data_IF_452470986768
#
_entry.id   IF_452470986768
#
_cell.length_a   1.000
_cell.length_b   1.000
_cell.length_c   1.000
_cell.angle_alpha   90.00
_cell.angle_beta   90.00
_cell.angle_gamma   90.00
#
_symmetry.space_group_name_H-M   'P 1'
#
loop_
_entity.id
_entity.type
_entity.pdbx_description
1 polymer ?
#
# COMPACT_ATOMS: atom_id res chain seq x y z
N UNK A 1 -21.38 -1.59 40.94
CA UNK A 1 -21.65 -0.11 39.90
C UNK A 1 -20.91 -0.32 38.07
N UNK A 2 -19.09 -1.16 38.39
CA UNK A 2 -18.44 -1.12 37.17
C UNK A 2 -18.94 -2.14 36.61
N UNK A 3 -19.36 -3.54 36.98
CA UNK A 3 -20.02 -4.35 35.72
C UNK A 3 -20.82 -4.00 34.80
N UNK A 4 -21.94 -2.98 35.30
CA UNK A 4 -23.06 -3.10 34.81
C UNK A 4 -22.68 -1.76 33.62
N UNK A 5 -21.62 -0.97 33.95
CA UNK A 5 -20.69 -0.11 32.86
C UNK A 5 -19.77 -0.79 31.91
N UNK A 6 -19.61 -2.22 32.26
CA UNK A 6 -18.48 -2.41 30.61
C UNK A 6 -19.50 -3.41 30.47
N UNK A 7 -20.81 -4.26 30.60
CA UNK A 7 -21.54 -4.07 29.71
C UNK A 7 -22.46 -3.46 29.00
N UNK A 8 -22.61 -2.29 29.59
CA UNK A 8 -23.34 -0.91 28.14
C UNK A 8 -22.23 -0.70 27.21
N UNK A 9 -21.48 -0.75 27.79
CA UNK A 9 -20.15 -0.29 27.17
C UNK A 9 -19.98 -1.24 25.80
N UNK A 10 -19.49 -2.41 26.04
CA UNK A 10 -19.55 -3.41 25.28
C UNK A 10 -20.76 -3.68 24.36
N UNK A 11 -21.70 -3.44 24.98
CA UNK A 11 -23.50 -3.16 24.30
C UNK A 11 -23.16 -2.66 23.04
N UNK A 12 -22.73 -1.14 23.17
CA UNK A 12 -22.59 -0.24 22.90
C UNK A 12 -22.11 -0.45 21.40
N UNK A 13 -20.48 -0.83 22.16
CA UNK A 13 -19.23 -1.59 20.76
C UNK A 13 -20.07 -2.16 19.66
N UNK A 14 -20.42 -3.12 20.19
CA UNK A 14 -21.48 -4.24 19.48
C UNK A 14 -22.27 -3.38 18.59
N UNK A 15 -22.81 -2.82 19.37
CA UNK A 15 -23.98 -2.07 17.99
C UNK A 15 -23.58 -1.00 16.88
N UNK A 16 -22.60 -0.35 17.18
CA UNK A 16 -21.60 0.14 16.78
C UNK A 16 -21.04 -0.56 15.35
N UNK A 17 -20.40 -1.86 15.54
CA UNK A 17 -19.71 -2.24 14.94
C UNK A 17 -20.94 -3.21 13.52
N UNK A 18 -22.39 -3.48 14.50
CA UNK A 18 -23.09 -4.55 13.19
C UNK A 18 -23.72 -3.03 12.68
N UNK A 19 -23.70 -1.56 12.70
CA UNK A 19 -24.19 -0.23 12.14
C UNK A 19 -22.85 -0.27 10.87
N UNK A 20 -21.97 -0.05 11.47
CA UNK A 20 -20.87 -0.40 10.01
C UNK A 20 -20.75 -1.07 9.19
N UNK A 21 -21.45 -2.77 9.85
CA UNK A 21 -21.66 -3.90 8.87
C UNK A 21 -22.58 -3.87 8.22
N UNK A 22 -23.72 -2.65 8.36
CA UNK A 22 -24.76 -2.81 8.04
C UNK A 22 -24.47 -2.05 6.68
N UNK A 23 -23.77 -0.83 6.83
CA UNK A 23 -23.32 0.24 6.02
C UNK A 23 -22.26 -0.31 4.61
N UNK A 24 -21.47 -0.89 4.84
CA UNK A 24 -20.95 -2.20 4.11
C UNK A 24 -21.66 -3.02 3.27
N UNK A 25 -22.61 -3.82 4.08
CA UNK A 25 -23.45 -4.26 3.10
C UNK A 25 -24.42 -3.32 2.18
N UNK A 26 -24.72 -2.54 2.85
CA UNK A 26 -25.40 -1.24 1.87
C UNK A 26 -25.36 -1.19 0.92
N UNK A 27 -23.65 -0.29 1.11
CA UNK A 27 -23.01 0.00 -0.01
C UNK A 27 -22.30 -1.37 -1.24
N UNK A 28 -22.64 -2.05 -0.69
CA UNK A 28 -22.19 -3.23 -1.94
C UNK A 28 -23.17 -3.40 -2.72
N UNK A 29 -24.63 -3.88 -1.91
CA UNK A 29 -26.04 -4.22 -2.30
C UNK A 29 -26.08 -2.37 -3.28
N UNK A 30 -25.94 -1.39 -3.15
CA UNK A 30 -25.99 -0.17 -3.99
C UNK A 30 -25.58 -0.24 -5.26
N UNK A 31 -24.12 -1.06 -5.19
CA UNK A 31 -23.10 -1.15 -5.86
C UNK A 31 -23.78 -2.06 -6.74
N UNK A 32 -24.06 -3.76 -6.15
CA UNK A 32 -25.10 -4.43 -7.47
C UNK A 32 -25.92 -4.01 -7.88
N UNK A 33 -26.47 -3.13 -7.02
CA UNK A 33 -28.25 -2.49 -7.58
C UNK A 33 -27.84 -2.02 -9.28
N UNK A 34 -26.69 -0.78 -9.27
CA UNK A 34 -26.14 -0.07 -9.68
C UNK A 34 -25.53 -0.52 -10.86
N UNK A 35 -24.67 -2.07 -10.74
CA UNK A 35 -24.09 -2.55 -11.62
C UNK A 35 -25.67 -3.33 -12.42
N UNK A 36 -26.62 -4.00 -12.11
CA UNK A 36 -27.70 -5.07 -12.64
C UNK A 36 -28.44 -3.50 -13.22
N UNK A 37 -28.85 -2.47 -12.54
CA UNK A 37 -29.71 -0.82 -13.39
C UNK A 37 -28.85 -0.15 -14.43
N UNK A 38 -27.62 -0.87 -14.97
CA UNK A 38 -26.63 -0.33 -15.90
C UNK A 38 -26.55 1.23 -15.77
N UNK A 39 -27.03 1.78 -14.95
CA UNK A 39 -27.25 3.43 -14.68
C UNK A 39 -25.99 4.52 -14.83
N UNK A 40 -24.34 3.94 -14.55
CA UNK A 40 -23.56 4.55 -15.07
C UNK A 40 -22.17 3.44 -15.31
N UNK A 41 -21.74 4.52 -16.33
CA UNK A 41 -20.65 3.52 -16.97
C UNK A 41 -18.88 3.83 -16.30
N UNK A 42 -19.07 1.96 -16.17
CA UNK A 42 -17.46 1.71 -16.55
C UNK A 42 -16.15 2.22 -15.96
N UNK A 43 -16.16 3.64 -15.16
CA UNK A 43 -14.55 3.83 -14.44
C UNK A 43 -14.71 2.91 -12.85
N UNK A 44 -15.19 1.70 -13.01
CA UNK A 44 -14.87 0.88 -12.05
C UNK A 44 -13.42 0.18 -11.42
N UNK A 45 -12.76 0.76 -12.37
CA UNK A 45 -10.98 0.44 -12.00
C UNK A 45 -10.40 0.79 -10.78
N UNK A 46 -10.75 2.51 -11.31
CA UNK A 46 -10.00 3.52 -10.41
C UNK A 46 -10.95 3.70 -9.24
N UNK A 47 -12.13 3.29 -8.93
CA UNK A 47 -13.25 3.27 -7.61
C UNK A 47 -12.70 1.87 -7.01
N UNK A 48 -12.56 0.83 -7.57
CA UNK A 48 -12.28 -0.54 -7.41
C UNK A 48 -10.73 -0.81 -6.52
N UNK A 49 -10.02 0.03 -7.18
CA UNK A 49 -8.44 0.67 -7.12
C UNK A 49 -8.51 1.14 -5.39
N UNK A 50 -9.60 2.16 -6.08
CA UNK A 50 -10.13 3.14 -4.37
C UNK A 50 -10.97 1.86 -3.11
N UNK A 51 -11.40 1.60 -3.75
CA UNK A 51 -12.04 0.55 -2.88
C UNK A 51 -11.32 -0.87 -2.13
N UNK A 52 -10.51 -1.29 -2.78
CA UNK A 52 -9.61 -2.52 -2.31
C UNK A 52 -8.76 -1.60 -1.63
N UNK A 53 -8.28 -0.24 -2.09
CA UNK A 53 -6.95 0.75 -1.03
C UNK A 53 -7.93 0.86 0.23
N UNK A 54 -9.25 0.93 0.54
CA UNK A 54 -10.51 1.65 1.20
C UNK A 54 -10.43 0.03 2.32
N UNK A 55 -10.33 -1.42 1.51
CA UNK A 55 -10.85 -2.18 2.05
C UNK A 55 -9.31 -2.57 2.49
N UNK A 56 -8.15 -2.16 2.26
CA UNK A 56 -6.48 -2.88 2.77
C UNK A 56 -6.39 -1.72 3.67
N UNK A 57 -6.98 -0.73 3.26
CA UNK A 57 -6.81 0.40 4.79
C UNK A 57 -7.70 -0.15 6.09
N UNK A 58 -8.88 -0.36 5.66
CA UNK A 58 -9.63 -0.77 6.99
C UNK A 58 -9.55 -2.15 7.33
N UNK A 59 -9.39 -3.42 6.80
CA UNK A 59 -7.94 -4.33 7.11
C UNK A 59 -7.21 -3.92 8.26
N UNK A 60 -6.18 -3.49 7.60
CA UNK A 60 -5.25 -2.43 8.46
C UNK A 60 -5.82 -2.09 9.88
N UNK A 61 -6.18 -1.44 9.35
CA UNK A 61 -6.41 -0.41 10.88
C UNK A 61 -7.22 -1.21 11.61
N UNK A 62 -8.23 -2.35 11.17
CA UNK A 62 -9.26 -3.81 12.08
C UNK A 62 -7.65 -3.82 13.06
N UNK A 63 -7.25 -4.61 12.09
CA UNK A 63 -5.63 -5.14 12.56
C UNK A 63 -5.34 -4.31 13.91
N UNK A 64 -4.90 -3.37 13.33
CA UNK A 64 -4.02 -1.91 14.15
C UNK A 64 -5.30 -1.96 15.66
N UNK A 65 -6.67 -1.90 15.29
CA UNK A 65 -7.53 -1.58 16.12
C UNK A 65 -7.57 -2.63 17.20
N UNK A 66 -7.73 -4.10 16.64
CA UNK A 66 -7.71 -5.49 17.87
C UNK A 66 -6.10 -5.47 18.31
N UNK A 67 -4.99 -5.08 17.52
CA UNK A 67 -4.06 -5.17 18.15
C UNK A 67 -3.51 -4.01 19.16
N UNK A 68 -4.11 -3.03 19.36
CA UNK A 68 -3.80 -2.02 20.02
C UNK A 68 -4.66 -2.39 21.05
N UNK A 69 -5.71 -3.45 21.38
CA UNK A 69 -6.35 -4.22 22.31
C UNK A 69 -5.75 -4.89 23.07
N UNK A 70 -4.30 -5.62 22.27
CA UNK A 70 -3.34 -6.46 22.37
C UNK A 70 -2.03 -6.50 23.55
N UNK A 71 -2.07 -7.08 24.60
CA UNK A 71 -1.05 -6.10 25.23
C UNK A 71 0.42 -7.23 25.68
N UNK A 72 0.34 -7.90 24.53
CA UNK A 72 1.39 -8.91 24.45
C UNK A 72 2.85 -8.47 23.67
N UNK A 73 3.60 -8.02 24.14
CA UNK A 73 4.63 -7.49 23.40
C UNK A 73 5.53 -8.41 22.40
N UNK A 74 5.44 -9.66 22.66
CA UNK A 74 5.71 -10.31 21.24
C UNK A 74 4.67 -10.67 20.19
N UNK A 75 3.31 -9.98 19.83
CA UNK A 75 2.74 -9.95 19.10
C UNK A 75 2.83 -8.85 18.41
N UNK A 76 3.44 -7.71 19.48
CA UNK A 76 3.73 -5.77 18.55
C UNK A 76 4.79 -6.47 17.73
N UNK A 77 6.21 -7.33 18.88
CA UNK A 77 7.61 -7.57 17.98
C UNK A 77 7.00 -8.26 16.47
N UNK A 78 6.41 -9.28 16.35
CA UNK A 78 6.36 -9.94 15.31
C UNK A 78 5.36 -9.15 14.36
N UNK A 79 4.21 -8.44 14.61
CA UNK A 79 3.48 -7.61 13.56
C UNK A 79 4.50 -6.41 13.78
N UNK A 80 5.30 -5.63 14.10
CA UNK A 80 6.27 -4.70 13.54
C UNK A 80 7.36 -5.19 12.74
N UNK A 81 7.95 -6.33 12.97
CA UNK A 81 8.79 -7.29 11.62
C UNK A 81 7.75 -7.72 10.57
N UNK A 82 6.61 -7.93 10.65
CA UNK A 82 5.90 -8.67 9.60
C UNK A 82 5.42 -7.20 8.67
N UNK A 83 4.88 -6.39 9.09
CA UNK A 83 4.72 -4.38 8.99
C UNK A 83 5.91 -4.27 8.01
N UNK A 84 7.16 -4.29 8.77
CA UNK A 84 8.25 -3.79 8.37
C UNK A 84 8.64 -4.61 6.96
N UNK A 85 8.87 -6.05 6.92
CA UNK A 85 9.04 -6.91 5.73
C UNK A 85 8.25 -6.52 4.97
N UNK A 86 7.07 -6.72 5.00
CA UNK A 86 5.85 -6.09 3.98
C UNK A 86 6.06 -4.85 3.28
N UNK A 87 6.51 -3.41 4.26
CA UNK A 87 7.07 -2.61 3.36
C UNK A 87 8.35 -2.65 2.88
N UNK A 88 9.09 -4.01 3.26
CA UNK A 88 10.48 -4.15 3.03
C UNK A 88 10.80 -4.92 1.53
N UNK A 89 9.72 -4.86 1.01
CA UNK A 89 9.05 -6.55 -0.40
C UNK A 89 9.17 -5.70 -1.22
N UNK A 90 9.23 -4.04 -1.45
CA UNK A 90 9.01 -3.17 -2.44
C UNK A 90 10.02 -2.64 -2.84
N UNK A 91 11.01 -3.28 -2.84
CA UNK A 91 12.47 -2.76 -3.58
C UNK A 91 12.36 -2.77 -5.05
N UNK A 92 12.71 -1.83 -5.45
CA UNK A 92 13.28 -1.40 -6.88
C UNK A 92 14.48 -1.28 -7.41
N UNK A 93 14.93 -1.70 -8.67
CA UNK A 93 16.41 -1.68 -8.55
C UNK A 93 16.14 -0.59 -10.46
N UNK A 94 16.80 0.33 -10.18
CA UNK A 94 16.97 1.43 -11.53
C UNK A 94 17.66 0.94 -12.25
N UNK A 95 16.93 0.21 -13.50
CA UNK A 95 17.30 -0.05 -14.83
C UNK A 95 19.02 0.53 -15.94
N UNK A 96 18.64 2.18 -14.95
CA UNK A 96 19.52 3.22 -16.43
C UNK A 96 19.36 4.22 -15.13
N UNK A 97 20.39 5.06 -15.55
CA UNK A 97 20.52 6.54 -15.10
C UNK A 97 19.35 7.43 -15.54
N UNK A 98 19.03 8.26 -14.41
CA UNK A 98 18.15 8.93 -14.84
C UNK A 98 18.73 10.55 -14.17
N UNK A 99 18.38 11.74 -14.55
CA UNK A 99 19.02 13.03 -13.79
C UNK A 99 17.34 13.61 -14.14
N UNK A 100 17.24 14.14 -12.67
CA UNK A 100 16.23 14.88 -12.09
C UNK A 100 16.31 16.36 -13.72
N UNK A 101 14.68 16.40 -14.24
CA UNK A 101 15.19 17.75 -14.84
C UNK A 101 14.00 18.66 -14.01
N UNK A 102 12.98 18.36 -13.02
CA UNK A 102 12.35 19.24 -12.60
C UNK A 102 12.79 19.06 -10.93
N UNK A 103 12.25 20.00 -9.95
CA UNK A 103 12.85 20.43 -8.85
C UNK A 103 12.37 18.78 -7.85
N UNK A 104 11.22 18.12 -8.49
CA UNK A 104 10.23 17.20 -7.72
C UNK A 104 10.46 16.07 -8.35
N UNK A 105 11.41 15.66 -9.25
CA UNK A 105 11.81 14.41 -9.82
C UNK A 105 13.32 14.02 -9.48
N UNK A 106 13.36 12.92 -9.22
CA UNK A 106 14.22 12.24 -8.39
C UNK A 106 15.91 11.78 -9.27
N UNK A 107 17.07 12.43 -8.75
CA UNK A 107 18.25 11.56 -9.58
C UNK A 107 18.46 10.36 -9.16
N UNK A 108 19.26 9.18 -9.94
CA UNK A 108 19.37 8.04 -9.47
C UNK A 108 20.14 7.03 -10.47
N UNK A 109 21.32 6.52 -9.89
CA UNK A 109 22.07 5.68 -11.41
C UNK A 109 21.44 4.03 -11.13
N UNK A 110 21.89 3.96 -12.27
CA UNK A 110 21.52 2.59 -12.55
C UNK A 110 21.90 1.47 -11.72
N UNK A 111 21.26 0.16 -11.56
CA UNK A 111 21.75 -0.58 -10.35
C UNK A 111 21.43 0.03 -9.04
N UNK A 112 21.44 1.37 -8.84
CA UNK A 112 20.86 1.46 -7.13
C UNK A 112 19.29 1.07 -7.21
N UNK A 113 19.37 0.71 -5.67
CA UNK A 113 18.22 0.10 -5.24
C UNK A 113 17.25 1.34 -4.76
N UNK A 114 15.95 1.35 -5.09
CA UNK A 114 14.96 2.57 -4.50
C UNK A 114 13.57 1.86 -4.34
N UNK A 115 13.08 2.85 -2.99
CA UNK A 115 12.12 2.45 -2.63
C UNK A 115 10.92 3.47 -2.78
N UNK A 116 9.54 2.41 -3.13
CA UNK A 116 8.49 3.35 -3.65
C UNK A 116 7.87 3.61 -2.99
N UNK A 117 6.82 4.87 -2.47
CA UNK A 117 5.99 4.91 -1.85
C UNK A 117 4.76 4.26 -2.27
N UNK A 118 3.82 4.13 -0.67
CA UNK A 118 2.64 3.49 -1.15
C UNK A 118 1.52 3.98 -1.90
N UNK A 119 0.60 2.98 -2.15
CA UNK A 119 0.01 3.18 -3.67
C UNK A 119 -1.39 4.47 -3.12
N UNK A 120 -1.43 4.75 -1.53
CA UNK A 120 -2.09 5.73 -1.28
C UNK A 120 -1.89 7.12 -1.37
N UNK A 121 -0.38 7.61 -1.46
CA UNK A 121 0.67 8.27 -1.21
C UNK A 121 1.14 8.61 -2.94
N UNK A 122 1.04 7.98 -3.57
CA UNK A 122 0.82 7.89 -5.05
C UNK A 122 0.42 9.43 -6.06
N UNK A 123 1.52 10.39 -6.84
CA UNK A 123 0.38 11.46 -6.99
C UNK A 123 -0.23 10.91 -8.19
N UNK A 124 -1.16 11.27 -8.93
CA UNK A 124 -2.38 10.41 -10.23
C UNK A 124 -1.68 11.52 -11.21
N UNK A 125 -0.40 11.06 -11.65
CA UNK A 125 0.16 11.39 -12.70
C UNK A 125 0.70 9.68 -13.27
N UNK A 126 0.48 9.81 -14.82
CA UNK A 126 0.37 8.71 -15.52
C UNK A 126 2.17 8.76 -15.69
N UNK A 127 2.85 7.07 -15.74
CA UNK A 127 4.18 6.83 -16.04
C UNK A 127 5.01 7.56 -14.77
N UNK A 128 4.46 7.85 -13.96
CA UNK A 128 5.59 8.64 -12.60
C UNK A 128 5.27 7.93 -11.59
N UNK A 129 6.27 7.56 -10.64
CA UNK A 129 5.61 7.06 -9.49
C UNK A 129 6.42 7.81 -8.24
N UNK A 130 6.11 7.85 -7.21
CA UNK A 130 7.15 8.52 -6.01
C UNK A 130 7.74 7.56 -5.66
N UNK A 131 8.78 8.03 -4.93
CA UNK A 131 9.89 7.19 -4.35
C UNK A 131 11.09 7.81 -3.94
N UNK A 132 12.00 7.04 -3.71
CA UNK A 132 12.98 7.36 -2.71
C UNK A 132 14.31 7.14 -2.61
N UNK A 133 15.39 7.44 -2.75
CA UNK A 133 16.71 6.92 -2.77
C UNK A 133 16.66 5.91 -1.34
N UNK A 134 17.52 4.43 -1.01
CA UNK A 134 17.35 3.74 -0.04
C UNK A 134 17.59 4.01 1.08
N UNK A 135 18.14 5.42 1.23
CA UNK A 135 18.46 6.64 2.56
C UNK A 135 17.37 7.20 2.65
N UNK A 136 15.90 7.51 1.77
CA UNK A 136 15.14 7.94 2.43
C UNK A 136 14.72 9.28 2.17
N UNK A 137 16.17 9.93 2.50
CA UNK A 137 16.84 11.24 2.27
C UNK A 137 16.08 11.92 1.30
N UNK A 138 16.00 11.38 -0.23
CA UNK A 138 15.56 12.30 -1.36
C UNK A 138 14.54 11.59 -1.58
N UNK A 139 13.32 12.22 -1.43
CA UNK A 139 12.33 11.92 -2.23
C UNK A 139 11.79 12.92 -3.82
N UNK A 140 11.06 11.63 -4.42
CA UNK A 140 11.06 12.33 -5.84
C UNK A 140 10.34 11.44 -6.88
N UNK A 141 10.08 11.96 -7.74
CA UNK A 141 9.51 11.54 -9.12
C UNK A 141 10.15 10.66 -9.80
N UNK A 142 9.96 9.15 -9.85
CA UNK A 142 10.39 8.01 -10.94
C UNK A 142 10.05 7.90 -12.20
N UNK A 143 10.64 8.05 -13.11
CA UNK A 143 9.63 7.24 -14.52
C UNK A 143 9.54 5.82 -14.19
N UNK A 144 8.64 5.34 -14.50
CA UNK A 144 8.49 3.83 -14.16
C UNK A 144 8.87 2.91 -15.13
N UNK A 145 9.41 3.38 -16.40
CA UNK A 145 10.38 2.27 -17.25
C UNK A 145 11.46 2.72 -16.76
N UNK A 146 11.89 2.88 -15.61
CA UNK A 146 13.80 3.09 -15.57
C UNK A 146 13.80 2.30 -14.50
N UNK A 147 12.88 1.28 -13.52
CA UNK A 147 12.36 0.65 -12.53
C UNK A 147 11.84 -0.67 -12.94
N UNK A 148 12.72 -1.72 -12.36
CA UNK A 148 11.89 -3.01 -11.95
C UNK A 148 11.94 -3.48 -10.66
N UNK A 149 11.16 -4.18 -10.67
CA UNK A 149 10.84 -4.90 -9.64
C UNK A 149 11.78 -5.91 -8.59
N UNK A 150 12.73 -5.72 -8.17
CA UNK A 150 13.35 -6.77 -7.33
C UNK A 150 12.39 -7.65 -6.34
N UNK A 151 11.82 -8.42 -7.48
CA UNK A 151 11.40 -9.82 -7.03
C UNK A 151 12.50 -10.51 -6.58
N UNK A 152 12.41 -10.97 -5.18
CA UNK A 152 13.62 -11.95 -4.56
C UNK A 152 13.57 -13.45 -4.94
N UNK A 153 13.50 -13.55 -6.61
CA UNK A 153 13.36 -14.83 -6.70
C UNK A 153 14.35 -14.89 -7.50
N UNK A 154 15.23 -16.06 -6.64
CA UNK A 154 16.66 -16.61 -6.57
C UNK A 154 17.65 -15.73 -7.60
N UNK A 155 18.78 -15.56 -6.67
CA UNK A 155 19.97 -14.58 -6.94
C UNK A 155 20.26 -14.58 -8.27
N UNK A 156 20.49 -15.04 -9.38
CA UNK A 156 20.93 -15.07 -10.52
C UNK A 156 19.52 -13.65 -11.26
N UNK A 157 18.87 -13.38 -10.99
CA UNK A 157 18.46 -11.93 -11.45
C UNK A 157 18.99 -10.74 -11.64
N UNK A 158 20.05 -10.45 -10.46
CA UNK A 158 20.36 -9.26 -9.72
C UNK A 158 21.61 -9.21 -10.74
N UNK A 159 22.16 -10.37 -11.40
CA UNK A 159 23.62 -11.11 -12.10
C UNK A 159 23.48 -10.27 -13.63
N UNK A 160 21.98 -11.17 -14.14
CA UNK A 160 22.10 -11.06 -14.90
C UNK A 160 21.73 -9.65 -15.81
N UNK A 161 20.68 -8.51 -14.70
CA UNK A 161 20.35 -6.99 -15.27
C UNK A 161 21.98 -6.23 -15.35
N UNK A 162 22.59 -6.90 -14.19
CA UNK A 162 24.32 -6.42 -13.95
C UNK A 162 24.90 -6.49 -15.20
N UNK A 163 24.95 -7.55 -15.77
CA UNK A 163 25.81 -8.19 -16.78
C UNK A 163 25.27 -7.48 -18.46
N UNK A 164 24.23 -7.32 -18.25
CA UNK A 164 23.26 -6.46 -19.64
C UNK A 164 23.87 -5.72 -19.30
N UNK A 165 23.29 -4.40 -18.97
CA UNK A 165 23.82 -2.96 -18.87
C UNK A 165 24.95 -2.59 -18.35
N UNK A 166 25.78 -3.56 -18.34
CA UNK A 166 27.33 -3.63 -18.52
C UNK A 166 27.71 -3.61 -19.94
N UNK A 167 27.21 -4.22 -20.70
CA UNK A 167 27.32 -4.74 -21.84
C UNK A 167 26.83 -3.67 -22.87
N UNK A 168 26.28 -2.70 -22.94
CA UNK A 168 26.16 -1.70 -23.25
C UNK A 168 26.81 -0.07 -23.57
#
# INVERSE_FOLDING_TARGET
MTEFAIIYFISQVESFFVTCSIFRWLKYFWQSLMAFLRLKPADYVNMEAAWLNAVSQTSILLLLYIFQSTNSHDLKLLFNLLFYNFFNLSRFLALYDFEARASDELTFSAGQILRIAPKEKQPAIRGWILGSTNDGKNIGLIPMNYIDIVLKKSPDVCETVFNEAVSQ
#
